data_IF_182562331186
#
_entry.id   IF_182562331186
#
_cell.length_a   1.000
_cell.length_b   1.000
_cell.length_c   1.000
_cell.angle_alpha   90.00
_cell.angle_beta   90.00
_cell.angle_gamma   90.00
#
_symmetry.space_group_name_H-M   'P 1'
#
loop_
_entity.id
_entity.type
_entity.pdbx_description
1 polymer ?
#
# COMPACT_ATOMS: atom_id res chain seq x y z
N UNK A 1 -28.25 -10.38 18.02
CA UNK A 1 -27.86 -10.12 16.62
C UNK A 1 -26.58 -9.66 16.55
N UNK A 2 -25.53 -10.95 16.16
CA UNK A 2 -24.22 -10.77 15.59
C UNK A 2 -23.75 -9.30 14.96
N UNK A 3 -23.70 -8.27 14.90
CA UNK A 3 -23.16 -7.96 13.83
C UNK A 3 -22.22 -8.75 13.37
N UNK A 4 -22.38 -8.14 11.69
CA UNK A 4 -21.60 -9.04 11.26
C UNK A 4 -20.34 -8.58 10.59
N UNK A 5 -19.62 -8.73 11.74
CA UNK A 5 -18.17 -7.64 11.59
C UNK A 5 -17.68 -7.94 10.16
N UNK A 6 -17.52 -6.89 8.99
CA UNK A 6 -17.27 -7.03 8.13
C UNK A 6 -15.81 -6.37 8.23
N UNK A 7 -14.86 -7.81 8.30
CA UNK A 7 -13.36 -7.72 8.43
C UNK A 7 -12.60 -7.34 6.97
N UNK A 8 -13.29 -7.51 6.29
CA UNK A 8 -12.83 -6.94 4.61
C UNK A 8 -13.57 -7.07 3.49
N UNK A 9 -13.90 -6.01 2.74
CA UNK A 9 -14.75 -6.24 1.45
C UNK A 9 -14.40 -4.88 0.58
N UNK A 10 -14.27 -5.69 -0.80
CA UNK A 10 -14.45 -5.10 -1.58
C UNK A 10 -14.87 -3.62 -1.88
N UNK A 11 -16.44 -3.39 -1.62
CA UNK A 11 -17.14 -2.30 -1.12
C UNK A 11 -16.65 -1.21 -0.84
N UNK A 12 -15.15 -1.54 -0.19
CA UNK A 12 -14.19 -0.27 0.72
C UNK A 12 -12.97 0.16 -0.28
N UNK A 13 -12.93 -0.29 -1.73
CA UNK A 13 -12.64 -0.08 -2.19
C UNK A 13 -13.47 1.18 -3.55
N UNK A 14 -13.03 2.16 -3.86
CA UNK A 14 -14.02 2.56 -5.55
C UNK A 14 -13.27 1.62 -6.73
N UNK A 15 -14.19 1.66 -7.48
CA UNK A 15 -14.16 0.88 -8.77
C UNK A 15 -12.74 0.69 -9.96
N UNK A 16 -12.41 2.25 -9.90
CA UNK A 16 -11.40 2.92 -10.86
C UNK A 16 -10.00 2.63 -9.95
N UNK A 17 -10.25 2.30 -8.75
CA UNK A 17 -8.59 1.93 -7.67
C UNK A 17 -8.97 0.57 -7.78
N UNK A 18 -10.27 -0.53 -8.54
CA UNK A 18 -9.98 -2.04 -8.13
C UNK A 18 -9.08 -2.59 -9.38
N UNK A 19 -8.47 -3.71 -8.91
CA UNK A 19 -7.30 -4.49 -9.34
C UNK A 19 -8.20 -5.31 -10.34
N UNK A 20 -7.55 -6.03 -11.41
CA UNK A 20 -8.18 -7.66 -11.90
C UNK A 20 -7.44 -8.61 -11.78
N UNK A 21 -7.46 -9.00 -10.15
CA UNK A 21 -6.84 -9.97 -9.40
C UNK A 21 -8.11 -11.16 -9.58
N UNK A 22 -7.39 -12.63 -9.79
CA UNK A 22 -8.54 -13.67 -9.36
C UNK A 22 -9.59 -13.75 -8.17
N UNK A 23 -10.44 -14.55 -8.62
CA UNK A 23 -12.08 -14.21 -7.35
C UNK A 23 -11.45 -15.01 -6.33
N UNK A 24 -10.44 -15.86 -6.76
CA UNK A 24 -9.74 -17.28 -6.12
C UNK A 24 -8.94 -16.50 -5.06
N UNK A 25 -8.17 -15.96 -5.49
CA UNK A 25 -6.99 -15.33 -4.87
C UNK A 25 -7.50 -14.04 -3.58
N UNK A 26 -8.46 -13.38 -4.03
CA UNK A 26 -9.07 -12.70 -3.16
C UNK A 26 -10.16 -13.46 -1.82
N UNK A 27 -11.03 -14.67 -2.34
CA UNK A 27 -11.38 -15.34 -1.46
C UNK A 27 -10.53 -16.04 -0.42
N UNK A 28 -8.99 -16.44 -1.02
CA UNK A 28 -8.19 -16.56 0.20
C UNK A 28 -7.30 -15.76 0.94
N UNK A 29 -7.27 -14.61 0.13
CA UNK A 29 -6.63 -13.61 0.94
C UNK A 29 -7.63 -13.18 1.97
N UNK A 30 -9.41 -13.03 1.79
CA UNK A 30 -10.40 -12.43 2.77
C UNK A 30 -9.95 -13.37 4.15
N UNK A 31 -10.09 -14.74 3.59
CA UNK A 31 -9.93 -16.09 4.20
C UNK A 31 -9.25 -15.50 5.19
N UNK A 32 -7.60 -15.54 5.03
CA UNK A 32 -6.27 -14.96 6.06
C UNK A 32 -6.55 -13.77 6.80
N UNK A 33 -6.85 -12.95 5.90
CA UNK A 33 -7.52 -12.04 7.13
C UNK A 33 -8.30 -12.49 8.46
N UNK A 34 -9.58 -12.88 7.45
CA UNK A 34 -10.25 -13.65 8.84
C UNK A 34 -9.64 -14.57 9.82
N UNK A 35 -8.91 -15.56 9.35
CA UNK A 35 -8.57 -16.61 10.42
C UNK A 35 -7.74 -15.90 11.36
N UNK A 36 -6.84 -14.83 10.48
CA UNK A 36 -5.66 -13.95 11.98
C UNK A 36 -6.42 -13.42 12.66
N UNK A 37 -7.94 -13.00 12.48
CA UNK A 37 -8.34 -11.96 13.42
C UNK A 37 -8.05 -10.72 13.38
N UNK A 38 -7.38 -10.39 12.06
CA UNK A 38 -7.13 -8.48 11.75
C UNK A 38 -8.50 -8.06 11.09
N UNK A 39 -8.72 -6.87 11.56
CA UNK A 39 -9.81 -6.38 10.51
C UNK A 39 -8.89 -5.11 10.01
N UNK A 40 -9.86 -4.64 8.87
CA UNK A 40 -9.46 -3.48 7.74
C UNK A 40 -10.75 -2.34 8.11
N UNK A 41 -10.43 -1.07 9.19
CA UNK A 41 -11.41 -0.23 9.47
C UNK A 41 -11.09 1.20 7.87
N UNK A 42 -12.51 1.54 7.78
CA UNK A 42 -12.10 2.41 6.77
C UNK A 42 -12.18 2.23 5.82
N UNK A 43 -12.21 2.91 4.56
CA UNK A 43 -12.77 2.67 3.33
C UNK A 43 -11.21 3.66 2.40
N UNK A 44 -10.90 3.41 1.41
CA UNK A 44 -10.52 3.97 0.63
C UNK A 44 -11.01 5.01 0.18
N UNK A 45 -9.95 6.28 -0.06
CA UNK A 45 -11.37 7.95 -0.48
C UNK A 45 -11.15 7.66 -2.13
N UNK A 46 -12.40 7.78 -2.81
CA UNK A 46 -12.82 7.98 -4.26
C UNK A 46 -11.97 9.21 -4.56
N UNK A 47 -10.82 8.79 -4.97
CA UNK A 47 -9.62 9.76 -5.56
C UNK A 47 -8.18 8.77 -6.79
N UNK A 48 -8.10 9.78 -7.62
CA UNK A 48 -7.47 9.04 -8.86
C UNK A 48 -6.43 8.58 -8.78
N UNK A 49 -5.91 9.30 -7.79
CA UNK A 49 -3.83 9.18 -7.45
C UNK A 49 -3.76 9.18 -5.86
N UNK A 50 -3.57 8.27 -5.47
CA UNK A 50 -3.10 8.05 -4.07
C UNK A 50 -1.85 7.46 -4.08
N UNK A 51 -1.03 8.33 -2.77
CA UNK A 51 0.33 7.17 -1.84
C UNK A 51 0.08 7.40 -0.88
N UNK A 52 0.09 6.39 -0.74
CA UNK A 52 -0.42 5.48 0.65
C UNK A 52 0.81 5.35 1.63
N UNK A 53 0.93 5.82 2.79
CA UNK A 53 1.81 6.16 3.95
C UNK A 53 1.60 4.75 4.82
N UNK A 54 1.98 3.81 4.76
CA UNK A 54 1.77 2.97 6.17
C UNK A 54 2.84 2.92 7.02
N UNK A 55 2.34 2.77 8.29
CA UNK A 55 3.13 3.22 9.62
C UNK A 55 2.46 2.48 10.57
N UNK A 56 3.03 2.22 11.97
CA UNK A 56 4.65 1.63 11.83
C UNK A 56 4.47 0.38 11.18
N UNK A 57 6.35 0.18 10.76
CA UNK A 57 6.45 -0.94 9.86
C UNK A 57 7.63 -1.55 10.80
N UNK A 58 6.89 -2.64 11.66
CA UNK A 58 8.33 -3.04 12.87
C UNK A 58 8.21 -4.55 12.12
N UNK A 59 7.78 -5.51 11.00
CA UNK A 59 7.93 -6.95 11.08
C UNK A 59 7.55 -7.24 9.30
N UNK A 60 8.64 -8.45 9.33
CA UNK A 60 8.04 -9.06 7.71
C UNK A 60 6.26 -9.48 7.65
N UNK A 61 6.01 -9.25 8.44
CA UNK A 61 4.76 -9.80 8.58
C UNK A 61 3.88 -8.96 8.26
N UNK A 62 4.29 -7.74 8.42
CA UNK A 62 3.30 -6.32 7.74
C UNK A 62 3.01 -6.36 6.02
N UNK A 63 4.44 -7.18 5.55
CA UNK A 63 4.04 -7.46 4.36
C UNK A 63 2.99 -8.36 4.04
N UNK A 64 3.49 -9.05 4.64
CA UNK A 64 2.30 -10.43 4.29
C UNK A 64 0.68 -9.65 4.53
N UNK A 65 0.68 -9.31 5.49
CA UNK A 65 -0.37 -8.66 6.06
C UNK A 65 -1.30 -7.46 5.02
N UNK A 66 -0.03 -6.60 4.46
CA UNK A 66 -0.58 -5.91 3.75
C UNK A 66 -1.09 -6.41 2.48
N UNK A 67 0.14 -7.27 1.80
CA UNK A 67 -0.89 -8.01 0.64
C UNK A 67 -2.08 -8.80 0.30
N UNK A 68 -2.17 -9.56 2.29
CA UNK A 68 -3.63 -10.12 2.30
C UNK A 68 -4.73 -8.86 2.14
N UNK A 69 -4.24 -7.79 2.34
CA UNK A 69 -5.17 -6.89 2.48
C UNK A 69 -5.28 -5.82 1.15
N UNK A 70 -4.31 -6.05 0.28
CA UNK A 70 -4.45 -5.37 -0.96
C UNK A 70 -5.58 -6.70 -1.95
N UNK A 71 -5.31 -7.64 -1.19
CA UNK A 71 -5.67 -8.84 -2.26
C UNK A 71 -7.61 -8.80 -2.07
N UNK A 72 -7.56 -8.63 -0.71
CA UNK A 72 -9.11 -8.89 -0.24
C UNK A 72 -9.73 -7.84 -0.59
N UNK A 73 -9.21 -6.86 -0.87
CA UNK A 73 -10.03 -5.33 -0.77
C UNK A 73 -9.95 -5.30 -2.55
N UNK A 74 -9.30 -5.99 -3.11
CA UNK A 74 -8.97 -6.31 -4.62
C UNK A 74 -8.40 -4.61 -4.87
N UNK A 75 -7.04 -3.85 -4.58
CA UNK A 75 -7.11 -2.63 -4.34
C UNK A 75 -5.81 -3.06 -5.29
N UNK A 76 -5.48 -1.99 -6.63
CA UNK A 76 -4.97 -1.73 -7.37
C UNK A 76 -3.49 -0.94 -7.07
N UNK A 77 -2.57 -1.45 -6.66
CA UNK A 77 -1.68 -0.95 -5.41
C UNK A 77 -0.17 -1.31 -6.80
N UNK A 78 0.94 -0.33 -6.62
CA UNK A 78 2.14 -0.84 -6.79
C UNK A 78 3.03 -0.16 -5.76
N UNK A 79 3.69 -0.55 -4.87
CA UNK A 79 4.51 -0.81 -3.48
C UNK A 79 5.87 -0.33 -4.41
N UNK A 80 6.79 0.42 -3.14
CA UNK A 80 7.81 0.71 -3.18
C UNK A 80 8.88 -0.25 -2.16
N UNK A 81 9.83 -1.09 -2.64
CA UNK A 81 10.91 -1.87 -2.01
C UNK A 81 11.98 -2.02 -2.30
N UNK A 82 13.02 -2.08 -0.89
CA UNK A 82 14.03 -2.36 -0.63
C UNK A 82 15.04 -2.95 -2.05
N UNK A 83 15.18 -3.01 -2.86
CA UNK A 83 16.12 -3.56 -3.98
C UNK A 83 16.68 -4.83 -3.52
N UNK A 84 17.17 -5.04 -2.25
CA UNK A 84 17.25 -6.28 -1.92
C UNK A 84 16.55 -7.19 -1.78
N UNK A 85 15.31 -7.13 -1.82
CA UNK A 85 14.44 -8.31 -2.03
C UNK A 85 13.98 -8.74 -2.99
N UNK A 86 14.35 -7.75 -3.93
CA UNK A 86 14.51 -8.42 -5.53
C UNK A 86 15.46 -9.05 -6.10
N UNK A 87 15.60 -10.24 -5.44
CA UNK A 87 16.94 -11.05 -5.55
C UNK A 87 16.77 -11.72 -7.24
N UNK A 88 17.55 -12.25 -7.90
CA UNK A 88 17.11 -13.39 -8.98
C UNK A 88 16.65 -14.28 -8.08
N UNK A 89 15.18 -15.08 -9.30
CA UNK A 89 14.27 -15.83 -8.48
C UNK A 89 13.31 -15.33 -7.89
N UNK A 90 13.28 -14.41 -7.29
CA UNK A 90 12.17 -13.85 -6.31
C UNK A 90 11.56 -12.29 -6.95
N UNK A 91 12.65 -11.49 -7.84
CA UNK A 91 11.92 -9.87 -8.86
C UNK A 91 10.62 -10.39 -9.59
N UNK A 92 10.85 -11.33 -10.63
CA UNK A 92 9.55 -11.53 -11.06
C UNK A 92 7.98 -11.99 -10.03
N UNK A 93 8.18 -12.44 -9.31
CA UNK A 93 7.17 -12.67 -8.11
C UNK A 93 7.00 -11.40 -7.59
N UNK A 94 7.74 -10.33 -7.12
CA UNK A 94 7.58 -9.08 -6.19
C UNK A 94 6.96 -8.34 -7.25
N UNK A 95 7.59 -8.21 -8.78
CA UNK A 95 7.26 -7.31 -9.71
C UNK A 95 6.01 -7.54 -9.81
N UNK A 96 5.53 -8.91 -10.27
CA UNK A 96 3.39 -9.63 -10.46
C UNK A 96 2.86 -9.32 -9.07
N UNK A 97 3.30 -9.06 -8.11
CA UNK A 97 2.71 -8.28 -7.13
C UNK A 97 2.58 -6.90 -7.12
N UNK A 98 3.40 -6.25 -7.77
CA UNK A 98 3.43 -4.53 -8.22
C UNK A 98 4.45 -4.44 -7.54
N UNK A 99 5.36 -4.50 -7.09
CA UNK A 99 6.46 -3.90 -6.72
C UNK A 99 7.60 -2.90 -7.65
N UNK A 100 7.99 -2.21 -6.92
CA UNK A 100 9.25 -1.10 -7.53
C UNK A 100 9.88 -1.13 -7.01
N UNK A 101 11.52 -1.92 -7.48
CA UNK A 101 12.73 -2.06 -6.65
C UNK A 101 13.41 -0.46 -6.21
N UNK A 102 13.62 0.15 -4.99
CA UNK A 102 14.65 1.29 -5.35
C UNK A 102 15.63 1.24 -4.51
N UNK A 103 16.58 1.83 -5.67
CA UNK A 103 17.88 2.23 -5.53
C UNK A 103 17.98 3.28 -4.41
N UNK A 104 18.49 3.47 -3.21
CA UNK A 104 19.03 4.38 -2.34
C UNK A 104 19.56 5.51 -2.94
N UNK A 105 20.55 5.10 -3.58
CA UNK A 105 21.68 5.78 -3.95
C UNK A 105 21.44 6.85 -5.16
N UNK A 106 20.00 6.66 -6.14
CA UNK A 106 19.55 6.95 -6.71
C UNK A 106 17.99 7.28 -6.94
N UNK A 107 17.96 8.24 -5.75
CA UNK A 107 16.08 8.76 -6.09
C UNK A 107 15.35 9.27 -7.10
N UNK A 108 16.32 10.31 -7.90
CA UNK A 108 15.54 10.80 -8.78
C UNK A 108 14.81 9.50 -9.96
N UNK A 109 15.93 8.90 -10.16
CA UNK A 109 15.32 7.90 -11.42
C UNK A 109 14.43 7.32 -10.50
N UNK A 110 14.40 6.80 -9.23
CA UNK A 110 12.64 6.26 -8.89
C UNK A 110 11.64 7.43 -8.78
N UNK A 111 11.60 8.83 -8.82
CA UNK A 111 10.73 9.46 -8.86
C UNK A 111 10.30 9.34 -10.18
N UNK A 112 10.95 9.41 -11.32
CA UNK A 112 10.81 9.40 -12.87
C UNK A 112 10.08 8.31 -13.35
N UNK A 113 10.23 7.29 -12.27
CA UNK A 113 10.14 5.70 -13.35
C UNK A 113 8.71 5.84 -12.02
N UNK A 114 8.30 6.24 -11.00
CA UNK A 114 7.06 6.48 -10.30
C UNK A 114 5.91 7.71 -11.57
N UNK A 115 6.40 8.67 -12.00
CA UNK A 115 5.67 9.82 -12.48
C UNK A 115 5.41 8.89 -13.83
N UNK A 116 6.24 8.27 -14.37
CA UNK A 116 5.85 7.49 -15.79
C UNK A 116 4.67 6.33 -15.37
N UNK A 117 4.75 5.61 -14.56
CA UNK A 117 3.76 4.77 -14.27
C UNK A 117 2.77 5.68 -14.15
N UNK A 118 2.12 6.51 -13.38
CA UNK A 118 1.61 7.30 -12.88
C UNK A 118 0.66 7.75 -14.40
N UNK A 119 1.65 8.02 -15.36
CA UNK A 119 0.72 8.67 -16.54
C UNK A 119 0.52 7.88 -17.38
N UNK A 120 0.79 6.65 -17.21
CA UNK A 120 0.30 5.19 -18.10
C UNK A 120 -1.08 5.00 -17.45
N UNK A 121 -1.22 5.03 -15.96
CA UNK A 121 -2.34 4.31 -15.25
C UNK A 121 -3.74 5.66 -15.30
N UNK A 122 -4.97 5.13 -15.46
CA UNK A 122 -6.34 6.49 -15.03
C UNK A 122 -5.97 6.28 -14.00
N UNK A 123 -5.64 5.55 -12.84
CA UNK A 123 -6.18 5.78 -11.61
C UNK A 123 -4.99 4.57 -10.85
N UNK A 124 -4.00 4.94 -9.88
CA UNK A 124 -3.11 4.52 -9.35
C UNK A 124 -3.29 4.43 -8.12
N UNK A 125 -2.71 3.94 -7.28
CA UNK A 125 -2.32 3.54 -5.77
C UNK A 125 -0.98 3.14 -5.52
N UNK A 126 0.07 4.46 -4.85
CA UNK A 126 1.35 4.18 -4.69
C UNK A 126 1.94 3.54 -3.32
N UNK A 127 1.75 2.86 -3.05
CA UNK A 127 2.11 2.32 -1.29
C UNK A 127 3.88 2.71 -1.13
N UNK A 128 3.99 2.77 0.30
CA UNK A 128 5.33 2.87 0.80
C UNK A 128 5.57 3.05 2.02
N UNK A 129 6.36 2.65 2.83
CA UNK A 129 6.91 2.96 4.22
C UNK A 129 7.63 3.82 4.67
N UNK A 130 7.61 5.67 5.00
CA UNK A 130 7.97 6.42 5.33
C UNK A 130 9.66 6.23 5.89
N UNK A 131 9.66 5.05 6.97
CA UNK A 131 10.33 4.90 7.82
C UNK A 131 11.71 4.20 6.68
N UNK A 132 11.02 3.61 5.59
CA UNK A 132 12.22 2.67 5.15
C UNK A 132 13.26 2.02 5.79
N UNK A 133 12.68 1.04 6.88
CA UNK A 133 13.64 0.32 7.71
C UNK A 133 12.66 0.11 8.57
N UNK A 134 12.49 -1.33 9.77
CA UNK A 134 11.66 -2.24 9.97
C UNK A 134 12.37 -1.83 12.11
N UNK A 135 13.21 -0.44 11.87
CA UNK A 135 13.92 0.08 12.80
C UNK A 135 12.96 1.00 13.45
N UNK A 136 12.87 1.61 14.52
CA UNK A 136 12.34 2.56 15.11
C UNK A 136 13.22 3.85 14.48
N UNK A 137 12.27 4.81 13.77
CA UNK A 137 13.21 6.27 13.41
C UNK A 137 12.53 7.55 13.89
N UNK A 138 13.75 7.89 14.12
CA UNK A 138 13.36 9.24 14.65
C UNK A 138 12.29 10.77 13.93
N UNK A 139 13.08 10.15 12.94
CA UNK A 139 12.53 11.04 11.75
C UNK A 139 12.29 9.92 9.99
N UNK A 140 11.35 10.53 9.35
CA UNK A 140 10.49 9.76 8.44
C UNK A 140 11.65 10.25 7.44
N UNK A 141 11.74 9.18 5.86
CA UNK A 141 12.28 9.95 4.98
C UNK A 141 10.97 10.72 4.19
N UNK A 142 11.33 12.09 3.45
CA UNK A 142 10.33 12.65 2.54
C UNK A 142 10.58 12.46 1.26
N UNK A 143 10.83 10.98 0.57
CA UNK A 143 10.69 10.67 -0.65
C UNK A 143 8.82 10.66 -1.05
N UNK A 144 8.50 10.57 -0.48
CA UNK A 144 6.75 10.07 -0.44
C UNK A 144 6.52 11.82 -0.77
N UNK A 145 6.86 12.88 -0.17
CA UNK A 145 6.17 13.91 -0.61
C UNK A 145 6.38 14.47 -1.60
N UNK A 146 7.77 14.31 -2.33
CA UNK A 146 8.20 14.96 -3.72
C UNK A 146 7.27 14.12 -4.33
N UNK A 147 7.02 12.43 -4.74
CA UNK A 147 5.90 11.49 -5.43
C UNK A 147 5.06 12.65 -5.44
N UNK A 148 4.07 12.54 -4.32
CA UNK A 148 2.81 12.81 -4.09
C UNK A 148 2.97 14.64 -5.11
N UNK A 149 4.04 14.83 -5.06
CA UNK A 149 3.67 16.87 -5.50
C UNK A 149 3.61 16.66 -7.02
N UNK A 150 4.83 15.70 -7.22
CA UNK A 150 5.37 15.44 -9.32
C UNK A 150 3.95 14.58 -9.69
N UNK A 151 3.37 13.65 -8.94
CA UNK A 151 2.02 12.93 -9.41
C UNK A 151 0.99 13.53 -9.23
N UNK A 152 0.87 14.67 -8.96
CA UNK A 152 -0.48 15.49 -8.21
C UNK A 152 -1.33 14.26 -7.13
N UNK A 153 -0.36 13.71 -6.35
CA UNK A 153 -1.17 12.78 -5.43
C UNK A 153 -1.57 12.91 -4.68
N UNK A 154 -2.81 12.58 -3.83
CA UNK A 154 -3.66 12.70 -2.30
C UNK A 154 -2.27 11.78 -1.57
N UNK A 155 -1.90 12.16 -0.21
CA UNK A 155 -1.53 11.00 0.75
C UNK A 155 -2.73 10.44 1.57
N UNK A 156 -2.44 9.61 1.39
CA UNK A 156 -3.35 8.25 2.63
C UNK A 156 -2.50 7.60 3.84
N UNK A 157 -3.03 8.59 4.80
CA UNK A 157 -2.01 7.43 5.88
C UNK A 157 -2.67 6.06 6.10
N UNK A 158 -2.20 4.99 6.11
CA UNK A 158 -2.42 4.05 7.16
C UNK A 158 -1.60 3.27 8.29
N UNK A 159 -2.40 3.08 9.50
CA UNK A 159 -1.83 2.20 10.45
C UNK A 159 -1.69 0.34 10.70
N UNK A 160 -0.70 0.23 10.78
CA UNK A 160 -1.27 -1.15 11.09
C UNK A 160 -0.74 -1.14 12.68
N UNK A 161 -2.05 -1.86 13.40
CA UNK A 161 -2.26 -1.95 14.92
C UNK A 161 -1.87 -3.15 15.31
N UNK A 162 -0.86 -3.85 15.41
CA UNK A 162 -0.97 -5.14 15.86
C UNK A 162 -1.17 -5.29 17.15
N UNK A 163 -1.32 -4.86 18.32
CA UNK A 163 -2.09 -4.59 19.80
C UNK A 163 -3.49 -4.72 19.11
N UNK A 164 -4.26 -4.10 18.52
CA UNK A 164 -5.59 -4.43 18.09
C UNK A 164 -6.11 -5.34 17.25
N UNK A 165 -4.93 -5.38 16.25
CA UNK A 165 -4.88 -6.60 15.59
C UNK A 165 -5.78 -5.90 13.89
N UNK A 166 -5.50 -4.36 13.59
CA UNK A 166 -6.26 -3.31 12.73
C UNK A 166 -5.53 -2.96 11.50
N UNK A 167 -5.66 -2.86 10.88
CA UNK A 167 -5.50 -1.97 9.87
C UNK A 167 -6.28 -1.09 9.47
N UNK A 168 -6.10 0.21 10.34
CA UNK A 168 -7.20 1.38 9.68
C UNK A 168 -6.47 2.24 8.45
N UNK A 169 -7.91 2.52 7.90
CA UNK A 169 -7.62 3.71 6.58
C UNK A 169 -7.68 5.00 7.53
N UNK A 170 -6.82 5.54 7.20
CA UNK A 170 -6.67 6.85 7.87
C UNK A 170 -7.16 8.13 7.28
N UNK A 171 -7.01 9.48 7.29
CA UNK A 171 -7.37 10.42 6.87
C UNK A 171 -6.17 10.88 5.77
N UNK A 172 -7.23 11.43 4.76
CA UNK A 172 -6.29 12.25 3.36
C UNK A 172 -5.88 13.21 3.82
N UNK A 173 -4.44 13.44 3.06
CA UNK A 173 -4.39 14.78 3.21
C UNK A 173 -3.42 15.46 1.94
N UNK A 174 -3.87 16.25 1.90
CA UNK A 174 -3.35 16.79 0.98
C UNK A 174 -1.65 17.97 0.55
N UNK A 175 -0.73 17.68 0.04
CA UNK A 175 0.79 18.56 0.36
C UNK A 175 0.17 19.73 0.17
N UNK A 176 0.78 20.89 0.72
CA UNK A 176 0.63 21.56 0.92
C UNK A 176 1.60 22.60 0.05
N UNK A 177 2.76 21.79 -0.10
CA UNK A 177 3.77 21.79 -0.36
C UNK A 177 5.06 23.18 0.22
N UNK A 178 4.25 23.51 1.48
CA UNK A 178 5.31 24.23 2.42
C UNK A 178 5.79 23.47 3.44
#
# INVERSE_FOLDING_TARGET
>A
MIKKIIRISESQVPERLRGSRSKILRKIARFGINISGWTIKGNIPNQERIVIIAAPHTSNWDFILAMLAIFGLNLKVRWLGKKSIFKPGFKLFFEWLGGIPVYRDDPSTLIEKVVNIVKKEKSIVIAMTPEGTRKKVKRWKTGFLRIAKQTQSKILLISIDAPTKSIEIGKIFNPSGN
#
